data_IF_116375406116
#
_entry.id   IF_116375406116
#
_cell.length_a   1.000
_cell.length_b   1.000
_cell.length_c   1.000
_cell.angle_alpha   90.00
_cell.angle_beta   90.00
_cell.angle_gamma   90.00
#
_symmetry.space_group_name_H-M   'P 1'
#
loop_
_entity.id
_entity.type
_entity.pdbx_description
1 polymer ?
#
# COMPACT_ATOMS: atom_id res chain seq x y z
N UNK A 1 -8.27 9.29 -24.79
CA UNK A 1 -6.54 9.06 -24.82
C UNK A 1 -5.89 10.31 -24.60
N UNK A 2 -5.08 10.70 -22.91
CA UNK A 2 -4.06 11.14 -22.86
C UNK A 2 -2.91 11.36 -23.38
N UNK A 3 -2.03 11.61 -23.14
CA UNK A 3 -0.93 12.34 -23.90
C UNK A 3 0.36 11.58 -23.14
N UNK A 4 0.15 10.77 -22.38
CA UNK A 4 1.05 9.83 -21.86
C UNK A 4 0.76 8.18 -22.17
N UNK A 5 -0.98 8.31 -22.47
CA UNK A 5 -1.18 6.74 -22.73
C UNK A 5 -1.12 6.27 -24.55
N UNK A 6 -1.30 7.96 -24.95
CA UNK A 6 -0.41 7.85 -26.34
C UNK A 6 1.17 7.65 -26.23
N UNK A 7 2.03 7.77 -25.63
CA UNK A 7 3.36 7.86 -25.53
C UNK A 7 3.48 6.41 -24.98
N UNK A 8 2.75 5.61 -23.96
CA UNK A 8 2.74 4.48 -23.84
C UNK A 8 2.78 3.26 -24.75
N UNK A 9 1.98 3.41 -25.47
CA UNK A 9 1.46 3.10 -26.91
C UNK A 9 2.21 2.55 -27.93
N UNK A 10 3.07 3.70 -28.05
CA UNK A 10 3.88 4.10 -29.14
C UNK A 10 5.70 3.61 -28.57
N UNK A 11 5.67 3.09 -27.45
CA UNK A 11 6.47 2.53 -26.93
C UNK A 11 6.52 1.23 -26.65
N UNK A 12 5.18 0.84 -26.61
CA UNK A 12 5.00 -0.70 -26.61
C UNK A 12 4.58 -1.21 -27.94
N UNK A 13 4.57 -0.38 -28.87
CA UNK A 13 4.55 -0.44 -30.52
C UNK A 13 6.19 -1.03 -31.39
N UNK A 14 6.82 0.41 -30.72
CA UNK A 14 8.46 0.18 -30.81
C UNK A 14 9.31 -1.04 -30.38
N UNK A 15 8.26 -1.37 -29.58
CA UNK A 15 9.79 -2.46 -28.58
C UNK A 15 9.05 -3.75 -29.58
N UNK A 16 8.11 -3.95 -30.15
CA UNK A 16 7.58 -4.84 -31.08
C UNK A 16 8.03 -4.73 -33.09
N UNK A 17 8.89 -3.47 -33.32
CA UNK A 17 8.91 -3.51 -34.41
C UNK A 17 10.49 -4.57 -34.91
N UNK A 18 10.26 -4.98 -36.14
CA UNK A 18 11.10 -6.14 -36.75
C UNK A 18 11.41 -7.54 -35.72
N UNK A 19 10.38 -8.02 -34.52
CA UNK A 19 10.46 -8.57 -34.03
C UNK A 19 9.68 -9.94 -34.78
N UNK A 20 9.73 -11.03 -34.23
CA UNK A 20 8.94 -12.06 -35.32
C UNK A 20 7.84 -12.76 -34.16
N UNK A 21 6.82 -13.27 -34.97
CA UNK A 21 5.72 -13.42 -34.03
C UNK A 21 5.68 -14.58 -32.38
N UNK A 22 6.55 -15.18 -32.83
CA UNK A 22 7.28 -16.09 -31.54
C UNK A 22 7.56 -14.86 -30.41
N UNK A 23 8.98 -14.13 -30.88
CA UNK A 23 9.55 -13.11 -29.93
C UNK A 23 8.23 -12.15 -29.34
N UNK A 24 7.24 -11.64 -30.40
CA UNK A 24 6.50 -10.79 -29.49
C UNK A 24 4.86 -11.33 -29.04
N UNK A 25 5.40 -12.76 -28.51
CA UNK A 25 3.98 -13.32 -27.68
C UNK A 25 4.80 -13.59 -26.14
N UNK A 26 6.55 -14.34 -26.76
CA UNK A 26 7.07 -14.34 -25.29
C UNK A 26 7.05 -12.68 -24.79
N UNK A 27 7.53 -12.15 -25.38
CA UNK A 27 7.45 -10.37 -24.68
C UNK A 27 6.15 -10.70 -24.29
N UNK A 28 5.02 -10.21 -24.56
CA UNK A 28 3.77 -10.21 -24.54
C UNK A 28 3.42 -11.25 -23.00
N UNK A 29 3.93 -12.03 -23.01
CA UNK A 29 3.97 -13.42 -21.80
C UNK A 29 4.70 -13.01 -20.75
N UNK A 30 5.63 -12.20 -20.86
CA UNK A 30 6.72 -11.77 -19.63
C UNK A 30 5.89 -10.25 -19.18
N UNK A 31 5.90 -9.50 -20.02
CA UNK A 31 5.14 -8.52 -19.69
C UNK A 31 3.57 -8.51 -18.81
N UNK A 32 2.86 -9.42 -19.52
CA UNK A 32 1.45 -9.91 -18.54
C UNK A 32 2.14 -10.74 -17.33
N UNK A 33 2.79 -11.55 -17.51
CA UNK A 33 3.24 -11.94 -15.86
C UNK A 33 3.77 -10.44 -15.02
N UNK A 34 4.77 -9.53 -15.40
CA UNK A 34 4.85 -8.49 -14.00
C UNK A 34 4.12 -7.63 -14.28
N UNK A 35 3.03 -7.40 -15.24
CA UNK A 35 1.59 -6.85 -14.79
C UNK A 35 1.08 -7.66 -13.70
N UNK A 36 1.28 -8.32 -13.55
CA UNK A 36 0.04 -9.31 -12.32
C UNK A 36 0.81 -9.38 -11.50
N UNK A 37 1.87 -9.78 -10.97
CA UNK A 37 2.62 -9.28 -9.71
C UNK A 37 3.19 -7.97 -9.43
N UNK A 38 3.22 -7.19 -10.40
CA UNK A 38 2.69 -5.63 -9.56
C UNK A 38 1.73 -5.48 -9.21
N UNK A 39 0.53 -5.68 -9.83
CA UNK A 39 -0.78 -5.61 -9.63
C UNK A 39 -1.09 -5.88 -8.11
N UNK A 40 -0.18 -6.89 -7.58
CA UNK A 40 -0.20 -8.11 -6.23
C UNK A 40 0.19 -7.42 -5.75
N UNK A 41 1.62 -6.66 -5.71
CA UNK A 41 2.19 -6.08 -5.25
C UNK A 41 1.87 -4.81 -4.18
N UNK A 42 1.26 -3.68 -5.27
CA UNK A 42 0.55 -2.69 -4.97
C UNK A 42 -0.75 -2.91 -4.37
N UNK A 43 -1.55 -4.67 -4.37
CA UNK A 43 -2.84 -4.76 -3.20
C UNK A 43 -1.78 -4.85 -2.05
N UNK A 44 -1.13 -5.50 -2.14
CA UNK A 44 -0.40 -6.13 -0.33
C UNK A 44 0.24 -4.53 -0.28
N UNK A 45 0.79 -3.98 -0.85
CA UNK A 45 1.37 -2.64 -0.09
C UNK A 45 0.43 -1.77 0.42
N UNK A 46 -0.88 -1.98 -0.01
CA UNK A 46 -1.66 -0.52 0.44
C UNK A 46 -2.25 -1.15 1.72
N UNK A 47 -2.62 -3.30 2.07
CA UNK A 47 -2.87 -3.43 2.86
C UNK A 47 -1.93 -3.21 4.02
N UNK A 48 -0.64 -4.04 3.83
CA UNK A 48 0.48 -3.82 4.45
C UNK A 48 1.00 -2.30 5.08
N UNK A 49 0.50 -1.11 4.35
CA UNK A 49 0.94 0.08 5.02
C UNK A 49 -0.16 0.65 4.53
N UNK A 50 -1.39 0.82 5.01
CA UNK A 50 -2.36 1.86 4.65
C UNK A 50 -2.36 3.05 4.94
N UNK A 51 -1.26 3.93 6.03
CA UNK A 51 -1.22 4.36 6.41
C UNK A 51 -0.19 5.94 5.14
N UNK A 52 0.22 5.35 4.43
CA UNK A 52 0.70 5.80 3.36
C UNK A 52 -0.19 6.36 2.32
N UNK A 53 -1.33 6.01 2.44
CA UNK A 53 -2.64 6.37 1.53
C UNK A 53 -3.48 7.45 2.32
N UNK A 54 -3.47 7.58 4.02
CA UNK A 54 -4.11 8.51 4.18
C UNK A 54 -4.33 9.43 3.71
N UNK A 55 -3.48 10.23 3.85
CA UNK A 55 -3.35 11.40 3.13
C UNK A 55 -4.03 12.34 1.79
N UNK A 56 -4.17 10.92 0.83
CA UNK A 56 -4.66 10.93 -0.62
C UNK A 56 -5.53 11.39 -1.03
N UNK A 57 -6.52 12.12 0.05
CA UNK A 57 -7.87 12.61 -0.21
C UNK A 57 -7.92 13.76 0.87
N UNK A 58 -6.67 14.46 1.86
CA UNK A 58 -6.35 15.84 2.11
C UNK A 58 -7.01 17.09 1.65
N UNK A 59 -7.63 17.98 2.31
CA UNK A 59 -7.76 18.94 1.51
C UNK A 59 -7.18 19.70 1.81
N UNK A 60 -7.22 21.58 1.39
CA UNK A 60 -6.02 22.33 1.76
C UNK A 60 -5.96 22.36 2.99
N UNK A 61 -6.89 22.19 4.20
CA UNK A 61 -6.80 22.56 5.21
C UNK A 61 -6.41 21.28 6.24
N UNK A 62 -6.36 20.17 6.14
CA UNK A 62 -5.70 19.01 6.26
C UNK A 62 -4.39 19.29 5.96
N UNK A 63 -4.07 19.48 4.75
CA UNK A 63 -2.59 19.55 4.66
C UNK A 63 -1.96 20.60 5.04
N UNK A 64 -2.85 21.86 5.64
CA UNK A 64 -2.12 22.73 6.42
C UNK A 64 -1.72 22.35 7.55
N UNK A 65 -2.41 21.62 8.20
CA UNK A 65 -2.74 20.92 9.97
C UNK A 65 -1.58 20.23 9.60
N UNK A 66 -0.97 19.10 9.19
CA UNK A 66 -0.10 18.51 9.55
C UNK A 66 1.19 19.29 8.94
N UNK A 67 1.32 20.11 8.13
CA UNK A 67 2.41 21.17 7.97
C UNK A 67 2.86 21.73 9.35
N UNK A 68 1.80 21.58 10.26
CA UNK A 68 2.10 22.22 11.60
C UNK A 68 2.32 21.00 12.90
N UNK A 69 2.41 19.95 12.13
CA UNK A 69 2.77 18.90 13.30
C UNK A 69 1.26 18.20 13.73
N UNK A 70 0.32 18.85 12.90
CA UNK A 70 -1.03 18.64 13.87
C UNK A 70 -2.02 17.43 12.93
N UNK A 71 -1.67 16.38 13.56
CA UNK A 71 -2.12 15.03 12.70
C UNK A 71 -3.68 14.83 12.93
N UNK A 72 -4.94 14.57 12.37
CA UNK A 72 -6.29 14.89 12.32
C UNK A 72 -6.59 13.29 12.30
N UNK A 73 -5.26 12.07 12.45
CA UNK A 73 -5.74 10.54 12.93
C UNK A 73 -5.15 10.41 14.43
N UNK A 74 -6.19 9.56 14.85
CA UNK A 74 -6.04 9.19 16.38
C UNK A 74 -4.73 9.12 16.44
N UNK A 75 -4.29 9.22 17.87
CA UNK A 75 -2.46 8.88 18.31
C UNK A 75 -2.62 7.33 18.38
N UNK A 76 -3.86 6.55 18.79
CA UNK A 76 -3.84 5.18 18.83
C UNK A 76 -3.48 4.37 17.46
N UNK A 77 -4.10 4.96 16.71
CA UNK A 77 -4.23 4.60 15.29
C UNK A 77 -2.44 4.52 14.39
N UNK A 78 -1.86 6.02 14.97
CA UNK A 78 -0.76 6.19 14.30
C UNK A 78 0.47 5.12 15.43
N UNK A 79 0.44 5.28 16.13
CA UNK A 79 0.89 3.85 17.19
C UNK A 79 0.89 2.70 16.73
N UNK A 80 -0.30 1.96 16.55
CA UNK A 80 -0.71 0.72 15.83
C UNK A 80 0.03 1.16 14.32
N UNK A 81 -0.42 1.73 13.53
CA UNK A 81 0.70 1.05 12.16
C UNK A 81 2.21 1.58 12.45
N UNK A 82 2.71 2.73 13.16
CA UNK A 82 3.93 2.57 13.43
C UNK A 82 4.66 1.32 14.38
N UNK A 83 4.10 0.77 15.41
CA UNK A 83 3.98 -0.50 15.82
C UNK A 83 4.53 -1.64 14.62
N UNK A 84 3.58 -1.92 13.70
CA UNK A 84 3.29 -2.84 12.54
C UNK A 84 4.71 -2.27 11.70
N UNK A 85 4.87 -1.36 11.28
CA UNK A 85 5.95 -0.77 10.58
C UNK A 85 7.62 -1.07 11.17
N UNK A 86 7.50 -1.20 12.80
CA UNK A 86 8.98 -1.67 13.64
C UNK A 86 9.12 -2.90 13.04
N UNK A 87 7.50 -4.32 13.74
CA UNK A 87 7.86 -5.35 13.40
C UNK A 87 8.64 -5.70 11.77
N UNK A 88 8.33 -4.88 11.23
CA UNK A 88 8.58 -4.74 9.59
C UNK A 88 9.82 -4.41 9.31
N UNK A 89 10.56 -4.03 10.07
CA UNK A 89 11.81 -3.32 10.19
C UNK A 89 11.56 -1.74 9.81
N UNK A 90 11.03 -1.35 9.45
CA UNK A 90 10.63 -0.38 8.84
C UNK A 90 10.57 1.37 9.80
N UNK A 91 11.09 2.58 10.11
CA UNK A 91 11.00 3.79 10.45
C UNK A 91 9.47 3.89 10.44
N UNK A 92 9.47 4.38 11.80
CA UNK A 92 8.02 5.03 12.47
C UNK A 92 7.60 6.12 11.27
N UNK A 93 6.47 5.92 10.85
CA UNK A 93 5.94 7.13 10.19
C UNK A 93 5.49 8.87 11.48
N UNK A 94 6.70 10.18 11.04
CA UNK A 94 5.91 11.43 11.89
C UNK A 94 4.82 11.58 11.70
N UNK A 95 4.32 12.23 12.62
CA UNK A 95 2.83 13.26 12.86
C UNK A 95 2.70 13.88 11.79
N UNK A 96 3.82 14.37 11.19
CA UNK A 96 3.47 15.19 9.87
C UNK A 96 3.11 14.27 8.02
N UNK A 97 3.26 12.88 8.61
CA UNK A 97 2.98 11.72 7.05
C UNK A 97 4.37 11.69 6.58
N UNK A 98 5.31 12.10 7.01
CA UNK A 98 6.41 11.99 6.77
C UNK A 98 7.55 10.91 6.53
N UNK A 99 7.53 10.07 5.87
CA UNK A 99 8.78 8.74 6.22
C UNK A 99 10.05 8.88 5.88
N UNK A 100 11.30 8.36 6.59
CA UNK A 100 12.11 8.53 6.19
C UNK A 100 12.68 7.58 4.68
N UNK A 101 11.80 6.47 5.25
CA UNK A 101 12.34 5.07 4.58
C UNK A 101 11.45 5.53 3.30
N UNK A 102 11.59 5.64 2.50
CA UNK A 102 11.07 5.69 0.94
C UNK A 102 10.49 4.47 0.02
N UNK A 103 10.22 3.31 0.67
CA UNK A 103 10.42 2.51 -0.81
C UNK A 103 9.87 0.91 -0.11
N UNK A 104 8.79 1.41 0.74
CA UNK A 104 8.01 -0.25 1.24
C UNK A 104 7.67 -0.31 0.19
N UNK A 105 7.28 -0.26 -1.28
CA UNK A 105 6.21 -0.73 -2.19
C UNK A 105 7.66 -1.74 -2.80
N UNK A 106 8.91 -1.10 -3.56
CA UNK A 106 9.76 -2.34 -3.15
C UNK A 106 10.27 -3.06 -3.08
N UNK A 107 9.99 -2.69 -1.56
CA UNK A 107 10.12 -4.13 -0.22
C UNK A 107 9.19 -5.03 -0.44
N UNK A 108 8.00 -4.90 -0.86
CA UNK A 108 6.76 -6.03 -1.14
C UNK A 108 7.05 -6.37 -2.16
N UNK A 109 7.39 -5.94 -3.18
CA UNK A 109 7.73 -6.18 -4.90
C UNK A 109 9.29 -7.31 -4.74
N UNK A 110 9.82 -6.89 -3.97
CA UNK A 110 11.20 -7.81 -3.60
C UNK A 110 10.66 -9.20 -3.51
N UNK A 111 10.26 -9.26 -2.17
CA UNK A 111 9.70 -10.14 -1.05
C UNK A 111 8.16 -11.16 -2.40
N UNK A 112 7.56 -9.99 -3.14
CA UNK A 112 7.06 -11.52 -4.04
C UNK A 112 7.70 -12.09 -5.13
N UNK A 113 9.16 -11.19 -5.60
CA UNK A 113 9.82 -11.81 -6.74
C UNK A 113 10.72 -12.89 -5.73
N UNK A 114 10.96 -13.16 -4.75
CA UNK A 114 11.90 -13.91 -4.19
C UNK A 114 10.48 -15.15 -3.24
N UNK A 115 9.29 -15.30 -4.02
CA UNK A 115 8.52 -16.58 -3.66
C UNK A 115 8.18 -16.60 -2.12
N UNK A 116 7.90 -15.05 -1.42
CA UNK A 116 7.44 -15.08 0.20
C UNK A 116 6.29 -14.31 0.33
N UNK A 117 5.34 -14.35 -0.66
CA UNK A 117 4.03 -13.81 -1.08
C UNK A 117 2.98 -14.47 -0.02
N UNK A 118 3.51 -15.84 0.78
CA UNK A 118 2.97 -16.47 1.58
C UNK A 118 2.96 -16.17 3.18
N UNK A 119 3.93 -15.12 3.00
CA UNK A 119 4.67 -14.69 4.66
C UNK A 119 3.94 -13.53 4.81
N UNK A 120 4.04 -12.37 3.12
CA UNK A 120 3.03 -11.41 3.75
C UNK A 120 1.31 -11.38 4.01
N UNK A 121 0.66 -12.50 2.78
CA UNK A 121 -0.58 -12.56 3.34
C UNK A 121 -0.77 -13.50 4.99
N UNK A 122 0.33 -13.95 5.23
CA UNK A 122 -0.23 -14.17 6.66
C UNK A 122 -0.21 -13.78 7.75
N UNK A 123 1.14 -12.28 7.12
CA UNK A 123 1.14 -11.19 8.14
C UNK A 123 -0.46 -10.33 8.03
N UNK A 124 -1.28 -10.31 6.43
CA UNK A 124 -2.10 -9.75 6.93
C UNK A 124 -3.46 -10.33 7.42
N UNK A 125 -3.20 -11.69 7.58
CA UNK A 125 -4.20 -12.21 8.41
C UNK A 125 -3.80 -12.36 9.70
N UNK A 126 -2.97 -12.26 9.93
CA UNK A 126 -2.75 -11.92 11.83
C UNK A 126 -3.25 -10.56 12.14
N UNK A 127 -3.42 -9.47 11.58
CA UNK A 127 -3.28 -7.60 11.68
C UNK A 127 -4.87 -7.83 11.62
N UNK A 128 -5.62 -8.63 10.29
CA UNK A 128 -7.10 -8.26 10.52
C UNK A 128 -7.70 -9.74 11.26
N UNK A 129 -7.23 -10.30 12.03
CA UNK A 129 -7.70 -11.36 13.29
C UNK A 129 -6.90 -10.45 14.68
N UNK A 130 -6.54 -9.71 14.55
CA UNK A 130 -5.62 -8.42 16.01
C UNK A 130 -7.60 -7.57 16.40
N UNK A 131 -7.54 -6.86 14.73
CA UNK A 131 -8.22 -5.66 14.63
C UNK A 131 -10.04 -6.27 14.88
N UNK A 132 -9.96 -7.57 14.23
CA UNK A 132 -11.72 -8.29 14.75
C UNK A 132 -11.33 -8.13 16.14
N UNK A 133 -10.80 -9.06 16.92
CA UNK A 133 -10.32 -9.03 18.01
C UNK A 133 -10.48 -8.15 18.58
N UNK A 134 -10.05 -6.32 18.84
CA UNK A 134 -9.80 -5.09 19.71
C UNK A 134 -11.39 -4.35 19.33
N UNK A 135 -12.11 -4.81 17.99
CA UNK A 135 -13.36 -4.56 17.99
C UNK A 135 -14.48 -4.91 18.85
N UNK A 136 -14.32 -6.59 18.98
CA UNK A 136 -15.40 -7.18 19.71
C UNK A 136 -15.06 -7.16 21.02
N UNK A 137 -13.75 -6.52 21.27
CA UNK A 137 -13.42 -6.00 23.21
C UNK A 137 -14.20 -4.94 23.43
N UNK A 138 -14.10 -4.19 22.53
CA UNK A 138 -13.96 -2.60 22.87
C UNK A 138 -15.73 -2.59 23.30
N UNK A 139 -16.17 -1.95 24.99
CA UNK A 139 -17.36 -2.18 25.65
C UNK A 139 -18.52 -2.00 24.68
N UNK A 140 -19.17 -2.33 24.50
CA UNK A 140 -20.83 -1.76 23.67
C UNK A 140 -21.03 -0.77 25.00
N UNK A 141 -21.02 0.73 24.32
CA UNK A 141 -21.74 1.38 25.24
C UNK A 141 -23.02 1.02 25.49
N UNK A 142 -23.06 0.10 26.49
CA UNK A 142 -24.63 0.25 27.47
C UNK A 142 -25.33 1.89 27.27
N UNK A 143 -25.90 2.39 26.72
CA UNK A 143 -26.85 3.05 26.51
C UNK A 143 -27.71 2.69 27.50
N UNK A 144 -26.96 3.41 28.84
CA UNK A 144 -27.89 3.47 30.02
C UNK A 144 -29.15 4.12 29.62
N UNK A 145 -30.40 3.05 29.96
CA UNK A 145 -31.68 3.67 29.72
C UNK A 145 -31.37 5.06 31.21
N UNK A 146 -31.46 6.02 31.35
CA UNK A 146 -31.87 6.93 32.41
C UNK A 146 -33.43 7.93 31.73
N UNK A 147 -33.92 7.58 32.25
CA UNK A 147 -35.74 8.15 32.21
C UNK A 147 -35.51 9.87 31.96
#
# INVERSE_FOLDING_TARGET
MNRQSKEEAKKHAAARVGLSAEEIAELDARDAAEQVLLQKARALHAALFPEELDHFYDDAWDAALRRRGISSMKDSYIAKTNARRAALGFAAEGHDGRTQQTDTLSWVTQKLRSGKGAELDAILRERDAEDSACESAAPRSDRAAEF
#
